data_IF_348093994889
#
_entry.id   IF_348093994889
#
_cell.length_a   1.000
_cell.length_b   1.000
_cell.length_c   1.000
_cell.angle_alpha   90.00
_cell.angle_beta   90.00
_cell.angle_gamma   90.00
#
_symmetry.space_group_name_H-M   'P 1'
#
loop_
_entity.id
_entity.type
_entity.pdbx_description
1 polymer ?
#
# COMPACT_ATOMS: atom_id res chain seq x y z
N UNK A 1 10.94 16.53 -5.70
CA UNK A 1 12.67 16.61 -6.07
C UNK A 1 13.24 17.14 -4.27
N UNK A 2 14.30 16.25 -3.46
CA UNK A 2 14.68 17.12 -2.20
C UNK A 2 16.02 17.90 -2.73
N UNK A 3 16.07 18.65 -2.37
CA UNK A 3 16.89 19.93 -2.21
C UNK A 3 17.64 20.27 -1.53
N UNK A 4 19.15 21.27 -1.55
CA UNK A 4 19.60 21.37 -0.14
C UNK A 4 19.96 22.74 -0.22
N UNK A 5 19.60 23.40 0.89
CA UNK A 5 20.30 24.57 1.47
C UNK A 5 21.13 25.29 2.32
N UNK A 6 21.33 25.81 2.37
CA UNK A 6 22.61 26.58 3.42
C UNK A 6 21.74 27.91 4.08
N UNK A 7 21.71 27.65 5.58
CA UNK A 7 21.36 28.92 6.49
C UNK A 7 22.36 28.96 7.33
N UNK A 8 22.96 30.05 7.59
CA UNK A 8 23.68 30.56 8.54
C UNK A 8 24.03 30.37 9.83
N UNK A 9 22.03 29.63 10.54
CA UNK A 9 22.30 29.35 11.62
C UNK A 9 22.49 27.67 11.89
N UNK A 10 21.90 26.97 10.65
CA UNK A 10 21.32 25.65 11.30
C UNK A 10 22.22 24.66 9.76
N UNK A 11 23.14 25.29 9.34
CA UNK A 11 23.80 24.69 8.30
C UNK A 11 23.42 24.32 7.33
N UNK A 12 23.62 22.70 6.08
CA UNK A 12 23.12 22.36 4.97
C UNK A 12 21.83 21.56 5.71
N UNK A 13 20.90 22.51 5.51
CA UNK A 13 18.87 21.96 5.40
C UNK A 13 18.53 21.35 4.83
N UNK A 14 17.77 20.23 4.54
CA UNK A 14 17.67 19.54 3.32
C UNK A 14 15.57 20.33 3.05
N UNK A 15 15.55 20.21 2.05
CA UNK A 15 13.80 20.33 1.74
C UNK A 15 13.39 19.43 0.46
N UNK A 16 11.97 19.89 0.77
CA UNK A 16 11.39 19.33 -0.63
C UNK A 16 11.12 20.38 -1.79
N UNK A 17 11.08 19.81 -2.96
CA UNK A 17 10.60 21.00 -3.83
C UNK A 17 9.84 20.36 -5.27
N UNK A 18 8.98 21.12 -5.56
CA UNK A 18 7.91 21.07 -6.97
C UNK A 18 8.55 22.11 -8.07
N UNK A 19 8.86 20.92 -8.52
CA UNK A 19 8.91 22.54 -9.93
C UNK A 19 8.34 21.56 -11.88
N UNK A 20 7.63 22.40 -12.03
CA UNK A 20 6.84 22.99 -12.85
C UNK A 20 7.73 22.77 -14.32
N UNK A 21 7.47 21.61 -15.43
CA UNK A 21 8.26 21.46 -16.29
C UNK A 21 7.10 22.24 -17.53
N UNK A 22 8.20 22.63 -18.63
CA UNK A 22 7.24 22.64 -19.99
C UNK A 22 7.86 21.60 -20.92
N UNK A 23 6.85 21.84 -22.38
CA UNK A 23 7.62 20.61 -23.49
C UNK A 23 8.93 20.52 -23.69
N UNK A 24 9.80 21.55 -23.42
CA UNK A 24 10.44 21.57 -23.62
C UNK A 24 11.86 21.30 -22.32
N UNK A 25 11.01 20.86 -21.42
CA UNK A 25 12.06 20.50 -20.13
C UNK A 25 12.56 21.89 -19.67
N UNK A 26 12.02 23.27 -19.37
CA UNK A 26 12.16 24.26 -19.14
C UNK A 26 11.51 24.95 -17.85
N UNK A 27 12.13 24.86 -16.76
CA UNK A 27 11.25 25.03 -15.45
C UNK A 27 10.60 26.89 -15.58
N UNK A 28 9.06 26.40 -15.47
CA UNK A 28 7.98 27.79 -15.84
C UNK A 28 7.68 27.72 -14.57
N UNK A 29 7.84 26.89 -13.10
CA UNK A 29 6.70 27.09 -11.97
C UNK A 29 8.14 26.14 -10.92
N UNK A 30 7.99 26.58 -9.93
CA UNK A 30 8.83 26.37 -8.99
C UNK A 30 7.97 26.51 -7.29
N UNK A 31 7.96 25.13 -6.67
CA UNK A 31 7.63 25.55 -5.16
C UNK A 31 8.65 24.60 -4.19
N UNK A 32 9.37 25.77 -3.54
CA UNK A 32 10.42 25.20 -2.78
C UNK A 32 10.34 25.22 -1.32
N UNK A 33 11.37 24.79 -0.46
CA UNK A 33 11.41 24.28 0.86
C UNK A 33 9.84 24.07 1.73
N UNK A 34 9.28 22.92 0.81
CA UNK A 34 8.38 22.02 1.49
C UNK A 34 8.91 20.89 2.28
N UNK A 35 8.22 20.43 3.38
CA UNK A 35 8.83 20.20 4.84
C UNK A 35 10.17 20.28 4.41
N UNK A 36 10.61 21.49 5.53
CA UNK A 36 12.32 20.58 5.63
C UNK A 36 13.00 20.02 6.19
N UNK A 37 13.33 19.45 6.62
CA UNK A 37 14.01 18.29 6.91
C UNK A 37 13.73 16.77 6.63
N UNK A 38 12.50 16.89 6.04
CA UNK A 38 11.68 15.38 5.76
C UNK A 38 12.34 15.22 4.26
N UNK A 39 12.01 13.93 4.13
CA UNK A 39 12.25 12.88 2.72
C UNK A 39 10.69 12.96 2.19
N UNK A 40 10.60 13.08 0.58
CA UNK A 40 9.57 12.38 -0.25
C UNK A 40 9.15 11.07 0.10
N UNK A 41 8.47 10.17 0.44
CA UNK A 41 7.73 9.38 0.19
C UNK A 41 7.48 8.72 -0.44
N UNK A 42 5.97 9.24 -1.04
CA UNK A 42 5.08 9.11 -2.13
C UNK A 42 4.19 10.77 -2.73
N UNK A 43 4.28 10.84 -4.02
CA UNK A 43 3.95 11.80 -4.95
C UNK A 43 2.46 10.69 -5.96
N UNK A 44 1.42 11.46 -5.66
CA UNK A 44 0.56 11.27 -7.01
C UNK A 44 -0.03 12.57 -7.19
N UNK A 45 -0.27 12.50 -8.58
CA UNK A 45 -0.58 13.23 -9.31
C UNK A 45 -2.04 13.21 -9.82
N UNK A 46 -3.42 13.96 -9.54
CA UNK A 46 -5.06 13.71 -10.00
C UNK A 46 -4.93 14.70 -10.73
N UNK A 47 -5.57 15.10 -11.75
CA UNK A 47 -5.90 16.02 -12.28
C UNK A 47 -5.21 17.25 -12.36
N UNK A 48 -5.63 18.08 -11.86
CA UNK A 48 -4.65 19.74 -11.79
C UNK A 48 -3.70 19.39 -9.97
N UNK A 49 -3.49 18.61 -9.57
CA UNK A 49 -3.55 18.12 -8.08
C UNK A 49 -2.37 17.68 -7.92
N UNK A 50 -1.14 17.85 -7.01
CA UNK A 50 -0.34 16.72 -6.50
C UNK A 50 -0.41 16.52 -5.08
N UNK A 51 -0.56 15.13 -4.67
CA UNK A 51 -0.70 15.04 -3.41
C UNK A 51 0.75 14.36 -3.00
N UNK A 52 1.63 15.08 -2.00
CA UNK A 52 2.33 14.61 -1.41
C UNK A 52 2.94 14.45 -0.09
N UNK A 53 3.46 13.37 0.21
CA UNK A 53 3.77 12.22 1.84
C UNK A 53 5.32 12.90 1.79
N UNK A 54 5.70 13.51 2.72
CA UNK A 54 7.24 13.56 3.09
C UNK A 54 7.16 12.74 4.42
N UNK A 55 8.05 12.65 5.09
CA UNK A 55 8.30 12.22 6.28
C UNK A 55 9.65 12.27 7.06
N UNK A 56 9.65 12.65 8.35
CA UNK A 56 10.76 12.44 9.35
C UNK A 56 10.84 11.88 10.70
N UNK A 57 9.28 12.19 11.43
CA UNK A 57 8.89 11.90 12.26
C UNK A 57 7.13 11.31 12.35
N UNK A 58 6.46 12.53 11.86
CA UNK A 58 5.16 12.37 11.67
C UNK A 58 4.98 12.86 10.14
N UNK A 59 4.14 12.28 9.19
CA UNK A 59 3.78 12.23 8.42
C UNK A 59 2.69 13.72 7.94
N UNK A 60 2.86 15.07 7.12
CA UNK A 60 2.01 15.51 6.38
C UNK A 60 2.19 15.23 5.02
N UNK A 61 0.93 14.56 4.65
CA UNK A 61 -0.09 14.71 3.86
C UNK A 61 -0.28 16.15 3.11
N UNK A 62 0.31 16.82 2.25
CA UNK A 62 -0.19 17.78 1.45
C UNK A 62 -0.90 17.76 0.27
N UNK A 63 -1.46 18.70 -0.11
CA UNK A 63 -1.89 19.24 -1.26
C UNK A 63 -1.78 19.95 -2.02
N UNK A 64 -1.51 19.81 -3.24
CA UNK A 64 -0.38 21.28 -3.76
C UNK A 64 -1.41 21.48 -4.79
N UNK A 65 -1.54 22.68 -5.47
CA UNK A 65 -2.34 22.81 -6.50
C UNK A 65 -1.01 23.37 -7.83
N UNK A 66 -1.69 22.48 -9.13
CA UNK A 66 -0.71 22.69 -10.47
C UNK A 66 -1.56 23.07 -11.47
N UNK A 67 -2.45 23.68 -11.05
CA UNK A 67 -3.41 24.51 -11.86
C UNK A 67 -3.03 25.78 -13.00
N UNK A 68 -1.73 26.13 -12.66
CA UNK A 68 -0.97 27.29 -13.19
C UNK A 68 0.40 26.48 -12.99
N UNK A 69 1.61 27.35 -13.78
CA UNK A 69 2.42 27.57 -13.87
C UNK A 69 3.11 28.16 -12.43
N UNK A 70 2.29 28.20 -11.30
CA UNK A 70 2.96 28.73 -9.73
C UNK A 70 2.67 28.02 -8.84
N UNK A 71 3.06 26.80 -8.62
CA UNK A 71 2.35 25.53 -7.65
C UNK A 71 2.32 26.37 -5.97
N UNK A 72 1.48 26.08 -5.40
CA UNK A 72 1.26 26.17 -4.09
C UNK A 72 0.64 24.94 -3.39
N UNK A 73 0.78 25.00 -1.82
CA UNK A 73 0.76 24.31 -1.19
C UNK A 73 -1.37 24.76 -0.62
N UNK A 74 -1.87 23.79 -1.17
CA UNK A 74 -3.65 24.31 -0.77
C UNK A 74 -3.91 23.99 0.93
N UNK A 75 -3.07 22.94 1.29
CA UNK A 75 -3.47 22.19 2.64
C UNK A 75 -2.92 21.22 3.02
N UNK A 76 -2.99 20.69 4.55
CA UNK A 76 -1.46 19.84 5.17
C UNK A 76 -2.83 19.15 5.96
N UNK A 77 -2.36 17.79 6.21
CA UNK A 77 -3.24 16.76 7.12
C UNK A 77 -2.15 16.31 7.67
N UNK A 78 -1.38 16.04 9.02
CA UNK A 78 -0.44 15.64 10.31
C UNK A 78 -1.36 14.37 10.30
N UNK A 79 -0.99 13.35 10.22
CA UNK A 79 -1.52 11.79 10.50
C UNK A 79 -0.03 11.53 11.44
N UNK A 80 -0.20 10.40 12.22
CA UNK A 80 0.83 8.96 12.12
C UNK A 80 0.80 8.49 11.07
N UNK A 81 1.99 8.01 11.31
CA UNK A 81 2.49 6.91 9.97
C UNK A 81 2.91 7.91 9.02
N UNK A 82 3.46 7.17 7.87
CA UNK A 82 3.28 7.56 6.49
C UNK A 82 2.79 6.77 5.17
N UNK A 83 2.47 7.14 4.34
CA UNK A 83 1.87 6.26 3.06
C UNK A 83 3.67 6.59 1.90
N UNK A 84 3.81 5.30 1.86
CA UNK A 84 4.41 4.90 0.90
C UNK A 84 3.76 4.61 -0.91
N UNK A 85 2.57 4.66 -0.92
CA UNK A 85 1.74 4.51 -1.78
C UNK A 85 0.42 5.27 -2.07
N UNK A 86 0.21 5.79 -2.57
CA UNK A 86 -0.90 6.85 -2.95
C UNK A 86 -1.79 6.42 -4.21
N UNK A 87 -3.39 6.10 -3.73
CA UNK A 87 -3.76 5.46 -5.26
C UNK A 87 -4.95 6.31 -5.02
N UNK A 88 -5.56 7.23 -6.47
CA UNK A 88 -6.88 7.92 -6.72
C UNK A 88 -8.47 6.67 -6.67
N UNK A 89 -8.89 6.92 -5.76
CA UNK A 89 -10.02 6.64 -5.29
C UNK A 89 -11.24 6.70 -6.31
N UNK A 90 -11.29 8.09 -6.48
CA UNK A 90 -11.95 9.42 -7.27
C UNK A 90 -11.31 10.61 -7.09
N UNK A 91 -11.95 11.65 -7.74
CA UNK A 91 -11.60 13.57 -7.44
C UNK A 91 -11.17 14.02 -6.12
N UNK A 92 -12.38 13.30 -5.33
CA UNK A 92 -12.64 13.48 -3.79
C UNK A 92 -11.79 12.92 -3.26
N UNK A 93 -11.26 11.36 -3.07
CA UNK A 93 -10.14 10.53 -2.25
C UNK A 93 -9.39 9.58 -2.94
N UNK A 94 -8.69 9.60 -1.74
CA UNK A 94 -7.26 8.87 -2.21
C UNK A 94 -7.36 7.61 -1.06
N UNK A 95 -6.43 6.50 -1.39
CA UNK A 95 -6.45 5.46 -0.62
C UNK A 95 -4.79 5.84 -0.57
N UNK A 96 -4.05 5.61 0.74
CA UNK A 96 -2.93 5.30 1.31
C UNK A 96 -2.40 4.39 1.96
N UNK A 97 -1.54 4.11 1.35
CA UNK A 97 -0.51 2.66 1.70
C UNK A 97 0.76 2.89 2.63
N UNK A 98 1.02 2.69 3.36
CA UNK A 98 2.06 2.47 4.49
C UNK A 98 2.22 1.94 5.52
N UNK A 99 2.99 2.61 6.24
CA UNK A 99 3.14 2.06 7.66
C UNK A 99 2.65 2.86 8.84
N UNK A 100 1.92 2.46 9.90
CA UNK A 100 1.66 3.25 11.20
C UNK A 100 2.84 3.54 12.01
N UNK A 101 2.55 4.71 12.86
CA UNK A 101 3.85 5.29 13.76
C UNK A 101 3.39 5.43 14.87
N UNK A 102 4.17 5.32 15.99
CA UNK A 102 3.69 5.96 17.53
C UNK A 102 5.03 6.49 17.67
N UNK A 103 4.82 8.24 18.48
CA UNK A 103 5.88 8.87 19.19
C UNK A 103 6.16 8.01 20.42
N UNK A 104 7.55 7.70 20.64
CA UNK A 104 8.16 7.09 21.99
C UNK A 104 9.01 8.12 22.58
N UNK A 105 9.71 8.05 23.54
CA UNK A 105 10.28 8.82 24.32
C UNK A 105 11.21 9.32 23.06
N UNK A 106 11.55 10.34 23.94
CA UNK A 106 12.62 11.84 23.44
C UNK A 106 12.79 11.76 21.75
N UNK A 107 10.86 11.99 21.61
CA UNK A 107 10.89 12.38 19.82
C UNK A 107 11.20 11.14 18.90
N UNK A 108 11.44 10.07 19.34
CA UNK A 108 11.69 8.74 18.53
C UNK A 108 10.36 8.62 18.24
N UNK A 109 10.41 7.71 17.01
CA UNK A 109 9.40 7.06 15.84
C UNK A 109 9.96 5.35 16.33
N UNK A 110 8.35 4.97 16.70
CA UNK A 110 8.43 3.33 15.82
C UNK A 110 7.65 3.08 15.04
N UNK A 111 7.80 2.76 14.28
CA UNK A 111 7.11 1.98 13.34
C UNK A 111 6.36 1.09 13.61
N UNK A 112 4.99 0.72 13.52
CA UNK A 112 3.87 -0.36 14.01
C UNK A 112 3.69 -1.28 12.46
N UNK A 113 2.52 -2.09 12.35
CA UNK A 113 2.02 -2.59 10.85
C UNK A 113 1.89 -1.50 9.55
N UNK A 114 1.10 -2.19 8.78
CA UNK A 114 1.05 -2.26 7.66
C UNK A 114 -0.35 -0.91 7.49
N UNK A 115 -0.37 0.34 7.22
CA UNK A 115 -1.45 1.57 7.53
C UNK A 115 -2.47 1.28 6.20
N UNK A 116 -3.64 0.83 5.89
CA UNK A 116 -4.68 1.92 4.75
C UNK A 116 -5.27 2.56 5.24
N UNK A 117 -5.13 3.98 4.60
CA UNK A 117 -6.25 4.97 5.10
C UNK A 117 -6.77 5.47 4.08
N UNK A 118 -8.13 6.04 3.93
CA UNK A 118 -8.98 6.72 3.05
C UNK A 118 -9.12 8.24 3.18
N UNK A 119 -8.68 9.03 2.44
CA UNK A 119 -8.55 10.11 2.45
C UNK A 119 -9.32 10.79 2.04
N UNK A 120 -10.35 11.71 2.46
CA UNK A 120 -10.83 12.51 1.57
C UNK A 120 -10.69 14.26 1.39
N UNK A 121 -10.57 14.50 0.05
CA UNK A 121 -10.29 15.74 -0.11
C UNK A 121 -10.86 16.55 -1.29
N UNK A 122 -12.26 16.72 -0.88
CA UNK A 122 -13.14 17.37 -1.49
C UNK A 122 -13.32 18.60 -1.41
N UNK A 123 -12.71 19.49 0.23
CA UNK A 123 -11.76 20.48 0.69
C UNK A 123 -9.97 20.37 0.65
N UNK A 124 -10.17 20.45 0.01
CA UNK A 124 -8.47 21.03 -0.42
C UNK A 124 -7.61 21.84 0.34
N UNK A 125 -8.22 22.67 1.27
CA UNK A 125 -7.76 23.30 2.44
C UNK A 125 -7.45 22.35 4.03
N UNK A 126 -8.47 21.43 3.75
CA UNK A 126 -9.23 20.74 4.83
C UNK A 126 -8.78 19.52 4.61
N UNK A 127 -7.73 18.36 4.18
CA UNK A 127 -8.26 16.87 3.89
C UNK A 127 -8.33 16.82 5.36
N UNK A 128 -9.12 15.00 5.09
CA UNK A 128 -9.09 14.54 6.41
C UNK A 128 -9.42 13.01 6.02
N UNK A 129 -8.77 12.27 7.09
CA UNK A 129 -9.20 10.65 7.08
C UNK A 129 -10.60 10.14 7.28
N UNK A 130 -11.00 9.32 6.43
CA UNK A 130 -12.15 9.10 6.42
C UNK A 130 -11.82 7.83 7.69
N UNK A 131 -11.36 6.41 7.26
CA UNK A 131 -11.39 5.69 7.71
C UNK A 131 -9.86 5.26 7.46
N UNK A 132 -9.34 4.27 8.70
CA UNK A 132 -7.56 3.73 8.54
C UNK A 132 -7.47 2.53 9.26
N UNK A 133 -7.27 1.57 8.86
CA UNK A 133 -6.60 -0.05 9.22
C UNK A 133 -5.07 -0.14 9.09
N UNK A 134 -5.06 -0.42 10.48
CA UNK A 134 -3.68 -1.21 11.03
C UNK A 134 -3.74 -2.97 11.25
N UNK A 135 -2.76 -3.27 10.30
CA UNK A 135 -2.29 -4.95 9.98
C UNK A 135 -1.17 -5.51 10.77
N UNK A 136 -0.87 -6.09 12.08
CA UNK A 136 -0.23 -6.77 12.31
C UNK A 136 1.01 -5.33 13.17
N UNK A 137 1.87 -5.82 13.16
CA UNK A 137 3.12 -5.03 13.71
C UNK A 137 4.36 -4.35 12.62
N UNK A 138 5.60 -4.25 13.69
CA UNK A 138 6.49 -3.72 13.07
C UNK A 138 7.60 -5.05 12.19
N UNK A 139 6.83 -6.47 12.39
CA UNK A 139 7.37 -7.82 11.68
C UNK A 139 6.34 -7.61 11.03
N UNK A 140 5.32 -6.83 10.30
CA UNK A 140 4.71 -7.10 9.33
C UNK A 140 4.86 -6.36 7.63
N UNK A 141 4.78 -7.34 6.92
CA UNK A 141 5.33 -6.65 5.55
C UNK A 141 4.40 -6.84 4.35
N UNK A 142 4.67 -5.85 3.49
CA UNK A 142 3.52 -6.26 2.94
C UNK A 142 4.47 -5.75 1.37
N UNK A 143 4.27 -6.23 -0.13
CA UNK A 143 4.42 -6.13 -1.53
C UNK A 143 4.43 -4.67 -2.01
N UNK A 144 2.87 -4.46 -1.79
CA UNK A 144 2.27 -2.76 -1.50
C UNK A 144 3.02 -1.80 -1.13
N UNK A 145 3.33 -1.87 -0.34
CA UNK A 145 4.77 -0.75 0.02
C UNK A 145 5.91 -0.06 -1.22
N UNK A 146 6.35 -1.07 -1.62
CA UNK A 146 7.70 -1.01 -2.68
C UNK A 146 6.80 -1.72 -4.27
N UNK A 147 5.80 -2.05 -4.53
CA UNK A 147 5.13 -2.69 -6.08
C UNK A 147 3.89 -1.90 -5.88
N UNK A 148 3.78 -1.21 -7.08
CA UNK A 148 2.15 -0.49 -6.79
C UNK A 148 1.36 -1.93 -7.27
N UNK A 149 2.02 -2.96 -8.15
CA UNK A 149 0.89 -3.95 -8.73
C UNK A 149 0.52 -4.73 -8.11
N UNK A 150 1.37 -5.25 -6.66
CA UNK A 150 0.88 -5.57 -5.64
C UNK A 150 -0.67 -5.44 -4.90
N UNK A 151 -0.54 -4.30 -4.89
CA UNK A 151 -1.83 -3.23 -4.66
C UNK A 151 -3.71 -3.78 -5.78
N UNK A 152 -4.47 -4.18 -5.04
CA UNK A 152 -5.44 -4.26 -6.13
C UNK A 152 -6.57 -3.60 -5.71
N UNK A 153 -6.97 -2.91 -6.83
CA UNK A 153 -8.86 -2.10 -6.12
C UNK A 153 -9.34 -2.49 -7.32
N UNK A 154 -10.41 -2.76 -7.16
CA UNK A 154 -12.03 -2.56 -8.54
C UNK A 154 -12.84 -1.61 -7.58
N UNK A 155 -12.92 -0.31 -8.42
CA UNK A 155 -14.00 0.78 -7.67
C UNK A 155 -15.43 0.33 -7.62
N UNK A 156 -15.78 -0.61 -8.92
CA UNK A 156 -16.98 -1.01 -9.37
C UNK A 156 -17.17 -1.79 -8.47
N UNK A 157 -16.66 -3.04 -8.09
CA UNK A 157 -16.70 -4.01 -7.17
C UNK A 157 -16.90 -3.63 -5.73
N UNK A 158 -15.87 -2.19 -5.24
CA UNK A 158 -15.46 -1.78 -4.32
C UNK A 158 -14.77 -2.59 -3.31
N UNK A 159 -13.60 -3.10 -4.16
CA UNK A 159 -12.85 -4.06 -3.00
C UNK A 159 -11.51 -3.68 -3.44
N UNK A 160 -11.07 -4.07 -2.71
CA UNK A 160 -9.47 -4.06 -2.19
C UNK A 160 -8.82 -5.62 -1.88
N UNK A 161 -8.02 -5.79 -2.11
CA UNK A 161 -6.72 -6.38 -2.18
C UNK A 161 -5.05 -6.75 -1.58
N UNK A 162 -4.65 -6.56 -0.74
CA UNK A 162 -3.38 -6.29 0.00
C UNK A 162 -2.55 -7.23 0.26
N UNK A 163 -1.06 -7.60 -0.13
CA UNK A 163 -0.73 -8.99 0.65
C UNK A 163 -0.15 -8.85 1.82
N UNK A 164 -0.22 -9.43 2.54
CA UNK A 164 0.65 -9.18 4.10
C UNK A 164 0.98 -10.50 3.96
N UNK A 165 2.29 -10.13 4.78
CA UNK A 165 2.74 -11.55 5.58
C UNK A 165 3.79 -11.27 7.21
N UNK A 166 3.23 -11.72 7.85
CA UNK A 166 3.65 -11.17 9.18
C UNK A 166 3.81 -12.96 10.15
N UNK A 167 4.14 -12.23 11.95
CA UNK A 167 4.09 -13.78 12.28
C UNK A 167 2.92 -13.48 12.53
N UNK A 168 2.32 -15.17 12.38
CA UNK A 168 0.54 -15.69 12.89
C UNK A 168 0.40 -15.07 13.84
N UNK A 169 1.23 -14.87 15.41
CA UNK A 169 0.66 -14.33 16.36
C UNK A 169 -0.18 -12.78 16.36
N UNK A 170 1.06 -12.05 15.84
CA UNK A 170 0.82 -10.72 15.52
C UNK A 170 -0.64 -10.47 14.64
N UNK A 171 -0.68 -11.35 13.57
CA UNK A 171 -1.93 -11.44 12.80
C UNK A 171 -3.43 -11.89 12.55
N UNK A 172 -3.25 -12.22 14.00
CA UNK A 172 -4.45 -12.96 14.80
C UNK A 172 -4.50 -14.52 13.87
N UNK A 173 -3.79 -15.05 13.33
CA UNK A 173 -3.83 -16.08 12.76
C UNK A 173 -4.06 -17.51 13.35
N UNK A 174 -4.72 -18.65 13.70
CA UNK A 174 -4.49 -19.91 13.79
C UNK A 174 -2.97 -20.59 13.57
N UNK A 175 -2.23 -20.67 14.44
CA UNK A 175 -0.88 -21.81 14.04
C UNK A 175 -1.37 -22.87 13.95
N UNK A 176 -1.41 -23.86 12.73
CA UNK A 176 -1.45 -25.30 12.50
C UNK A 176 -0.25 -25.62 12.61
N UNK A 177 0.87 -25.35 12.90
CA UNK A 177 2.35 -25.87 13.27
C UNK A 177 2.04 -26.92 14.59
N UNK A 178 2.67 -27.94 14.27
CA UNK A 178 2.99 -28.53 15.58
C UNK A 178 4.18 -27.99 16.30
N UNK A 179 4.30 -28.09 17.74
CA UNK A 179 4.79 -27.54 19.21
C UNK A 179 6.25 -27.47 18.81
N UNK A 180 6.80 -27.56 17.57
CA UNK A 180 8.31 -28.15 17.16
C UNK A 180 9.17 -26.89 17.27
N UNK A 181 8.70 -25.71 16.64
CA UNK A 181 9.03 -24.30 16.56
C UNK A 181 8.44 -22.99 16.62
N UNK A 182 7.89 -22.46 17.77
CA UNK A 182 6.79 -21.47 17.79
C UNK A 182 7.27 -19.92 17.46
N UNK A 183 8.53 -20.00 16.94
CA UNK A 183 9.03 -18.46 16.80
C UNK A 183 9.32 -18.60 15.81
N UNK A 184 8.87 -19.25 14.63
CA UNK A 184 9.04 -18.94 13.27
C UNK A 184 7.98 -19.35 12.23
N UNK A 185 7.00 -18.82 12.91
CA UNK A 185 5.35 -19.42 11.98
C UNK A 185 4.85 -17.71 11.59
N UNK A 186 5.24 -18.00 10.31
CA UNK A 186 4.47 -16.83 9.54
C UNK A 186 3.64 -17.12 8.72
N UNK A 187 2.58 -16.14 8.77
CA UNK A 187 1.74 -16.13 7.91
C UNK A 187 2.04 -15.43 6.56
N UNK A 188 1.58 -15.88 5.04
CA UNK A 188 1.60 -15.16 4.30
C UNK A 188 -0.04 -15.02 3.56
N UNK A 189 -0.52 -14.05 2.69
CA UNK A 189 -1.75 -14.30 1.94
C UNK A 189 -2.01 -12.80 1.54
N UNK A 190 -3.06 -13.06 1.48
CA UNK A 190 -4.50 -11.52 0.95
C UNK A 190 -4.92 -11.58 2.18
N UNK A 191 -4.92 -9.36 2.64
CA UNK A 191 -5.98 -9.20 3.11
C UNK A 191 -7.22 -8.63 2.22
N UNK A 192 -8.16 -8.85 2.14
CA UNK A 192 -9.25 -8.87 1.38
C UNK A 192 -10.59 -7.78 2.02
N UNK A 193 -10.35 -6.27 1.67
CA UNK A 193 -11.38 -5.52 2.12
C UNK A 193 -12.35 -5.29 1.28
N UNK A 194 -14.17 -4.83 1.83
CA UNK A 194 -14.45 -3.82 1.27
C UNK A 194 -13.70 -2.92 1.39
N UNK A 195 -14.72 -1.39 0.25
CA UNK A 195 -14.44 -0.30 0.44
C UNK A 195 -15.34 0.32 -0.32
N UNK A 196 -15.88 1.09 0.61
CA UNK A 196 -16.93 2.51 0.30
C UNK A 196 -16.19 3.51 0.60
N UNK A 197 -16.68 4.85 0.00
CA UNK A 197 -16.26 6.33 0.26
C UNK A 197 -16.48 6.84 1.62
N UNK A 198 -17.65 6.33 2.09
CA UNK A 198 -18.73 6.76 3.29
C UNK A 198 -18.08 6.34 4.48
N UNK A 199 -18.06 5.32 4.08
CA UNK A 199 -17.93 3.77 5.39
C UNK A 199 -16.67 3.60 5.48
N UNK A 200 -15.47 3.66 4.50
CA UNK A 200 -14.56 3.33 4.79
C UNK A 200 -13.99 1.76 4.41
N UNK A 201 -13.02 1.39 4.80
CA UNK A 201 -12.75 -0.34 4.85
C UNK A 201 -13.34 -1.27 6.09
N UNK A 202 -14.17 -2.33 5.53
CA UNK A 202 -14.64 -3.60 5.87
C UNK A 202 -14.14 -5.08 5.85
N UNK A 203 -13.14 -5.66 6.76
CA UNK A 203 -12.59 -7.25 6.39
C UNK A 203 -13.53 -7.83 6.10
N UNK A 204 -13.56 -8.09 4.76
CA UNK A 204 -14.39 -9.31 3.62
C UNK A 204 -13.73 -10.51 4.02
N UNK A 205 -12.38 -11.10 4.42
CA UNK A 205 -11.98 -12.06 4.67
C UNK A 205 -10.09 -12.24 4.03
N UNK A 206 -10.02 -13.32 4.23
CA UNK A 206 -8.33 -13.52 4.33
C UNK A 206 -8.16 -14.46 3.45
N UNK A 207 -6.90 -14.59 2.09
CA UNK A 207 -6.88 -15.92 1.61
C UNK A 207 -4.93 -16.12 1.69
N UNK A 208 -5.57 -17.14 2.23
CA UNK A 208 -3.88 -17.90 2.75
C UNK A 208 -3.19 -18.25 1.51
N UNK A 209 -1.61 -17.85 1.42
CA UNK A 209 -0.89 -18.40 0.66
C UNK A 209 0.48 -19.32 1.14
N UNK A 210 0.34 -19.31 2.58
CA UNK A 210 1.63 -19.57 3.22
C UNK A 210 0.93 -20.93 3.57
N UNK A 211 1.95 -22.46 3.60
CA UNK A 211 1.56 -23.62 4.00
C UNK A 211 2.12 -23.59 5.96
N UNK A 212 1.88 -24.65 6.40
CA UNK A 212 1.49 -24.61 7.74
C UNK A 212 2.90 -24.62 8.49
N UNK A 213 3.78 -24.88 7.53
CA UNK A 213 5.20 -25.30 7.97
C UNK A 213 6.57 -24.04 7.40
N UNK A 214 5.58 -22.78 6.72
CA UNK A 214 6.83 -22.47 6.24
C UNK A 214 7.30 -20.93 6.93
N UNK A 215 9.17 -21.01 6.49
CA UNK A 215 9.82 -20.32 6.92
C UNK A 215 10.25 -18.94 5.81
N UNK A 216 9.67 -19.19 4.29
CA UNK A 216 9.91 -18.20 3.85
C UNK A 216 9.11 -16.99 4.19
N UNK A 217 10.15 -16.17 3.47
CA UNK A 217 9.77 -14.45 3.67
C UNK A 217 8.92 -14.05 2.82
N UNK A 218 7.39 -13.48 2.75
CA UNK A 218 7.21 -12.88 1.56
C UNK A 218 6.65 -13.94 0.39
N UNK A 219 5.19 -13.28 -0.25
CA UNK A 219 4.68 -14.21 -1.22
C UNK A 219 5.43 -13.75 -2.83
N UNK A 220 6.57 -13.07 -3.19
CA UNK A 220 7.24 -13.33 -4.33
C UNK A 220 6.39 -12.88 -5.41
N UNK A 221 6.50 -11.47 -6.20
CA UNK A 221 5.53 -11.22 -7.28
C UNK A 221 4.01 -11.35 -6.85
N UNK A 222 3.34 -10.89 -5.30
CA UNK A 222 1.98 -11.28 -4.90
C UNK A 222 0.87 -10.17 -6.50
N UNK A 223 0.27 -10.54 -6.32
CA UNK A 223 -0.90 -10.10 -7.54
C UNK A 223 -2.17 -10.42 -7.59
N UNK A 224 -2.86 -9.72 -7.12
CA UNK A 224 -4.47 -10.21 -7.33
C UNK A 224 -5.65 -9.39 -8.54
N UNK A 225 -6.29 -10.19 -9.23
CA UNK A 225 -7.24 -10.13 -10.30
C UNK A 225 -8.49 -10.91 -10.15
N UNK A 226 -9.10 -10.10 -11.28
CA UNK A 226 -10.94 -11.24 -10.99
C UNK A 226 -11.16 -11.63 -12.56
N UNK A 227 -11.75 -12.52 -12.63
CA UNK A 227 -12.46 -12.85 -13.89
C UNK A 227 -13.96 -13.27 -13.39
N UNK A 228 -15.00 -12.59 -14.05
CA UNK A 228 -16.23 -12.24 -13.88
C UNK A 228 -16.38 -12.10 -11.92
N UNK A 229 -17.16 -13.13 -11.38
CA UNK A 229 -16.90 -13.37 -9.94
C UNK A 229 -15.84 -14.43 -9.34
N UNK A 230 -15.14 -14.33 -9.54
CA UNK A 230 -13.88 -15.36 -9.44
C UNK A 230 -13.16 -14.53 -9.20
N UNK A 231 -12.54 -14.05 -7.76
CA UNK A 231 -10.88 -13.32 -7.46
C UNK A 231 -9.81 -14.36 -7.35
N UNK A 232 -8.71 -13.82 -7.97
CA UNK A 232 -7.39 -14.84 -8.29
C UNK A 232 -6.28 -13.85 -7.07
N UNK A 233 -5.49 -14.61 -6.62
CA UNK A 233 -4.31 -14.31 -5.93
C UNK A 233 -3.82 -15.41 -6.44
N UNK A 234 -2.52 -14.51 -6.39
CA UNK A 234 -1.05 -14.88 -7.09
C UNK A 234 -0.30 -14.71 -6.03
N UNK A 235 0.27 -15.98 -6.08
CA UNK A 235 2.07 -15.68 -5.38
C UNK A 235 3.22 -16.92 -6.10
N UNK A 236 4.36 -16.14 -5.58
CA UNK A 236 5.34 -17.72 -6.21
C UNK A 236 4.78 -18.95 -5.79
N UNK A 237 4.29 -19.36 -4.81
CA UNK A 237 3.96 -20.95 -4.50
C UNK A 237 2.11 -21.36 -5.12
N UNK A 238 1.55 -20.23 -4.91
CA UNK A 238 0.24 -20.57 -5.28
C UNK A 238 -0.81 -19.58 -6.30
N UNK A 239 -1.78 -20.26 -7.22
CA UNK A 239 -2.81 -19.21 -7.56
C UNK A 239 -4.13 -20.02 -7.02
N UNK A 240 -4.35 -19.04 -6.28
CA UNK A 240 -5.89 -19.65 -5.75
C UNK A 240 -7.31 -18.27 -6.34
N UNK A 241 -8.57 -19.37 -6.73
CA UNK A 241 -9.34 -18.71 -7.09
C UNK A 241 -10.72 -19.09 -5.66
N UNK A 242 -11.09 -17.80 -5.19
CA UNK A 242 -12.21 -17.38 -4.72
C UNK A 242 -13.21 -16.77 -5.27
N UNK A 243 -14.50 -16.89 -4.54
CA UNK A 243 -15.44 -16.60 -5.15
C UNK A 243 -15.43 -14.61 -4.30
N UNK A 244 -15.53 -13.87 -5.14
CA UNK A 244 -15.48 -12.66 -5.09
C UNK A 244 -16.56 -12.05 -4.02
N UNK A 245 -17.84 -12.46 -3.64
CA UNK A 245 -19.21 -12.19 -2.46
C UNK A 245 -18.61 -12.69 -1.34
N UNK A 246 -18.08 -14.02 -1.05
CA UNK A 246 -17.91 -14.86 0.43
C UNK A 246 -16.53 -14.97 0.23
N UNK A 247 -15.35 -14.59 -0.33
CA UNK A 247 -14.24 -15.52 0.03
C UNK A 247 -13.94 -16.78 -0.37
N UNK A 248 -15.06 -17.82 -0.51
CA UNK A 248 -15.29 -19.29 -0.72
C UNK A 248 -14.04 -19.53 -1.50
N UNK A 249 -13.62 -20.89 -1.24
CA UNK A 249 -12.70 -21.73 -1.85
C UNK A 249 -13.16 -22.17 -3.03
N UNK A 250 -12.93 -21.77 -4.57
CA UNK A 250 -13.15 -22.53 -5.71
C UNK A 250 -12.36 -23.57 -6.08
N UNK A 251 -10.70 -23.09 -6.08
CA UNK A 251 -10.28 -23.95 -6.68
C UNK A 251 -8.47 -23.55 -6.00
N UNK A 252 -7.93 -24.15 -6.01
CA UNK A 252 -6.54 -23.38 -6.17
C UNK A 252 -4.95 -25.08 -6.69
N UNK A 253 -4.10 -23.69 -7.32
CA UNK A 253 -3.24 -24.45 -7.77
C UNK A 253 -1.80 -24.28 -6.93
N UNK A 254 -1.67 -25.37 -6.74
CA UNK A 254 0.28 -24.95 -6.24
C UNK A 254 0.84 -24.94 -7.44
N UNK A 255 2.22 -23.86 -7.33
CA UNK A 255 3.29 -23.68 -7.93
C UNK A 255 4.33 -25.17 -7.27
N UNK A 256 4.32 -25.76 -8.21
CA UNK A 256 5.87 -27.29 -8.17
C UNK A 256 6.86 -26.74 -8.90
N UNK A 257 8.42 -26.01 -7.58
CA UNK A 257 9.33 -25.99 -8.83
C UNK A 257 9.71 -27.66 -9.09
N UNK A 258 9.25 -28.15 -9.68
CA UNK A 258 8.92 -29.33 -10.53
C UNK A 258 9.93 -29.37 -12.32
N UNK A 259 9.76 -27.82 -12.70
CA UNK A 259 9.74 -28.22 -14.22
C UNK A 259 9.19 -28.42 -14.67
N UNK A 260 8.17 -29.40 -14.60
CA UNK A 260 6.60 -30.02 -15.31
C UNK A 260 6.40 -29.16 -16.16
N UNK A 261 6.34 -29.20 -17.42
CA UNK A 261 5.32 -28.58 -18.23
C UNK A 261 3.70 -28.79 -17.58
N UNK A 262 2.91 -28.29 -17.00
CA UNK A 262 1.84 -28.02 -16.83
C UNK A 262 0.71 -28.58 -17.97
N UNK A 263 0.49 -29.77 -17.91
CA UNK A 263 -0.11 -30.75 -19.44
C UNK A 263 -1.56 -30.75 -18.99
N UNK A 264 -1.89 -28.80 -19.21
CA UNK A 264 -2.87 -29.17 -20.24
C UNK A 264 -3.61 -29.77 -21.61
N UNK A 265 -4.59 -30.38 -21.53
CA UNK A 265 -5.01 -31.12 -22.79
C UNK A 265 -4.92 -32.54 -22.77
N UNK A 266 -5.32 -33.55 -21.75
CA UNK A 266 -5.54 -35.18 -22.67
C UNK A 266 -6.96 -34.68 -23.68
N UNK A 267 -6.09 -34.29 -24.98
CA UNK A 267 -7.53 -34.33 -25.88
C UNK A 267 -7.44 -36.06 -26.51
N UNK A 268 -8.72 -36.19 -26.28
CA UNK A 268 -9.07 -38.20 -26.53
C UNK A 268 -9.08 -37.59 -27.69
N UNK A 269 -7.71 -38.71 -28.09
CA UNK A 269 -7.36 -39.31 -29.73
C UNK A 269 -8.83 -40.33 -29.87
N UNK A 270 -9.83 -39.72 -30.35
CA UNK A 270 -10.62 -40.23 -30.94
C UNK A 270 -10.05 -41.19 -32.29
N UNK A 271 -10.30 -42.34 -31.67
CA UNK A 271 -9.48 -43.61 -32.98
C UNK A 271 -10.38 -43.96 -34.42
#
# INVERSE_FOLDING_TARGET
>A
TTTEYYTQYQGTVRANAVYVLDEQLNIVGELDQIAPDESVYSARFMGDRLYLVTFQQIDPFFVIDLSKDTPKILGELKIPGFSNYLHPYDNEHIIGIGRDTKEIEEGRVQQLGIKIALFNVADVNNPKVIDDVVIGDSSTYSEALNEHKAFFFDKTKGIISIPITGDTKNLNEDSSAKMIAPDYNRWSGFYVFDLDSVNGFELKGKVTHSDSDSHYYGMNNARTFYIDDVLYTVSEGYLKMNSIDDLKGINSLKFENTGKFIGYMDEEMVR
#
